data_IF_881386574328
#
_entry.id   IF_881386574328
#
_cell.length_a   1.000
_cell.length_b   1.000
_cell.length_c   1.000
_cell.angle_alpha   90.00
_cell.angle_beta   90.00
_cell.angle_gamma   90.00
#
_symmetry.space_group_name_H-M   'P 1'
#
loop_
_entity.id
_entity.type
_entity.pdbx_description
1 polymer ?
#
# COMPACT_ATOMS: atom_id res chain seq x y z
N UNK A 1 2.62 -28.79 8.09
CA UNK A 1 2.02 -27.76 7.78
C UNK A 1 2.77 -26.45 7.70
N UNK A 2 2.21 -26.43 6.53
CA UNK A 2 3.02 -24.44 6.18
C UNK A 2 2.17 -23.62 7.12
N UNK A 3 3.10 -22.69 8.03
CA UNK A 3 2.70 -22.38 8.11
C UNK A 3 1.88 -20.71 7.82
N UNK A 4 0.40 -19.86 8.23
CA UNK A 4 0.07 -18.80 7.53
C UNK A 4 1.29 -17.69 7.86
N UNK A 5 1.97 -17.22 6.55
CA UNK A 5 2.05 -15.45 7.52
C UNK A 5 1.67 -14.74 6.81
N UNK A 6 1.65 -13.73 8.16
CA UNK A 6 0.52 -12.88 7.83
C UNK A 6 1.78 -11.76 8.10
N UNK A 7 1.07 -10.61 7.35
CA UNK A 7 2.06 -9.42 6.27
C UNK A 7 0.90 -8.19 7.09
N UNK A 8 1.49 -6.93 7.84
CA UNK A 8 0.91 -5.46 7.89
C UNK A 8 0.49 -5.20 6.52
N UNK A 9 -0.62 -4.29 6.02
CA UNK A 9 -0.42 -4.00 4.74
C UNK A 9 -1.50 -2.57 4.78
N UNK A 10 -1.46 -1.81 3.98
CA UNK A 10 -2.16 -0.31 3.78
C UNK A 10 -3.23 -1.05 2.92
N UNK A 11 -4.32 -0.59 2.83
CA UNK A 11 -5.49 -0.41 2.05
C UNK A 11 -4.63 0.66 0.71
N UNK A 12 -5.50 0.25 -0.54
CA UNK A 12 -5.30 1.33 -1.44
C UNK A 12 -7.15 1.68 -1.51
N UNK A 13 -7.49 3.24 -1.62
CA UNK A 13 -8.84 3.40 -2.06
C UNK A 13 -8.85 4.04 -3.48
N UNK A 14 -9.25 4.19 -4.26
CA UNK A 14 -9.63 4.97 -5.31
C UNK A 14 -10.23 6.42 -5.35
N UNK A 15 -10.77 6.68 -3.67
CA UNK A 15 -11.27 7.92 -3.43
C UNK A 15 -10.84 8.70 -2.20
N UNK A 16 -10.39 10.48 -2.47
CA UNK A 16 -9.62 10.73 -1.33
C UNK A 16 -10.04 11.64 -0.84
N UNK A 17 -11.09 11.38 -0.06
CA UNK A 17 -11.91 11.61 0.87
C UNK A 17 -11.26 12.24 2.15
N UNK A 18 -9.86 11.71 2.85
CA UNK A 18 -9.12 12.18 3.77
C UNK A 18 -7.56 12.65 2.95
N UNK A 19 -6.94 13.70 2.68
CA UNK A 19 -6.41 14.22 1.74
C UNK A 19 -4.66 13.90 2.95
N UNK A 20 -5.00 13.87 3.99
CA UNK A 20 -4.57 14.57 5.75
C UNK A 20 -4.02 13.00 5.57
N UNK A 21 -4.41 11.82 5.49
CA UNK A 21 -4.26 10.26 5.51
C UNK A 21 -4.04 9.81 4.31
N UNK A 22 -3.70 10.49 2.94
CA UNK A 22 -3.81 9.25 2.16
C UNK A 22 -2.15 9.79 1.00
N UNK A 23 -1.93 8.68 0.57
CA UNK A 23 -0.68 9.38 -0.75
C UNK A 23 -1.12 8.65 -1.98
N UNK A 24 -1.20 9.63 -2.67
CA UNK A 24 -1.45 9.31 -4.34
C UNK A 24 -0.60 8.00 -4.62
N UNK A 25 -0.76 7.09 -5.22
CA UNK A 25 -0.07 6.26 -6.22
C UNK A 25 0.40 6.90 -7.42
N UNK A 26 1.41 7.69 -7.59
CA UNK A 26 1.69 7.46 -9.03
C UNK A 26 2.60 6.74 -10.07
N UNK A 27 2.09 6.88 -11.23
CA UNK A 27 2.71 6.03 -12.20
C UNK A 27 4.05 5.77 -11.56
N UNK A 28 4.99 6.87 -11.67
CA UNK A 28 6.33 5.95 -11.24
C UNK A 28 6.76 5.73 -10.23
N UNK A 29 5.88 5.95 -9.42
CA UNK A 29 6.35 4.60 -8.08
C UNK A 29 6.43 3.07 -8.31
N UNK A 30 5.65 2.54 -9.44
CA UNK A 30 5.25 1.03 -9.26
C UNK A 30 6.23 0.74 -10.61
N UNK A 31 6.10 -0.37 -10.47
CA UNK A 31 7.11 -0.79 -11.48
C UNK A 31 6.46 -1.65 -12.77
N UNK A 32 4.94 -1.37 -12.35
CA UNK A 32 4.08 -1.30 -13.66
C UNK A 32 2.91 0.03 -13.47
N UNK A 33 2.84 0.56 -14.08
CA UNK A 33 1.50 1.14 -14.14
C UNK A 33 0.34 0.99 -13.82
N UNK A 34 -0.40 1.23 -12.85
CA UNK A 34 -2.07 0.56 -12.78
C UNK A 34 -3.03 1.84 -13.83
N UNK A 35 -3.58 0.48 -14.08
CA UNK A 35 -4.93 1.16 -14.87
C UNK A 35 -5.67 2.39 -14.13
N UNK A 36 -5.78 2.13 -12.95
CA UNK A 36 -6.73 2.80 -12.04
C UNK A 36 -5.46 3.96 -11.17
N UNK A 37 -5.96 5.16 -10.82
CA UNK A 37 -5.50 6.11 -9.85
C UNK A 37 -5.90 5.91 -8.94
N UNK A 38 -5.19 5.84 -7.74
CA UNK A 38 -5.02 5.38 -6.35
C UNK A 38 -4.27 6.09 -5.08
N UNK A 39 -5.01 5.58 -4.46
CA UNK A 39 -4.09 6.21 -2.86
C UNK A 39 -3.81 5.22 -1.95
N UNK A 40 -2.83 4.99 -1.23
CA UNK A 40 -2.48 4.65 0.13
C UNK A 40 -3.09 5.08 0.76
N UNK A 41 -4.18 4.42 1.64
CA UNK A 41 -4.76 4.90 2.72
C UNK A 41 -4.46 4.60 4.08
N UNK A 42 -3.06 5.69 4.45
CA UNK A 42 -2.31 5.47 5.20
C UNK A 42 -2.71 5.06 6.84
N UNK A 43 -3.48 5.86 7.16
CA UNK A 43 -4.08 5.66 8.91
C UNK A 43 -4.67 4.44 8.91
N UNK A 44 -5.08 2.85 7.46
CA UNK A 44 -5.83 1.78 7.90
C UNK A 44 -4.71 0.71 7.49
N UNK A 45 -4.38 0.20 8.81
CA UNK A 45 -3.26 -0.38 8.85
C UNK A 45 -4.24 -2.16 8.86
N UNK A 46 -4.26 -3.30 8.23
CA UNK A 46 -4.44 -4.53 8.43
C UNK A 46 -3.97 -5.69 8.65
N UNK A 47 -4.01 -7.01 9.25
CA UNK A 47 -2.91 -7.86 8.86
C UNK A 47 -3.76 -9.33 7.72
N UNK A 48 -2.98 -8.84 6.78
CA UNK A 48 -3.24 -10.34 5.53
C UNK A 48 -2.21 -10.98 5.60
N UNK A 49 -3.19 -12.49 5.06
CA UNK A 49 -2.32 -13.66 4.81
C UNK A 49 -1.64 -13.29 3.49
N UNK A 50 -0.33 -13.85 3.27
CA UNK A 50 0.87 -13.17 2.55
C UNK A 50 0.14 -14.52 1.02
N UNK A 51 -0.23 -15.27 1.05
CA UNK A 51 -0.65 -16.03 -0.15
C UNK A 51 -1.96 -15.69 -0.94
N UNK A 52 -2.93 -14.90 0.02
CA UNK A 52 -3.94 -13.89 -0.47
C UNK A 52 -3.54 -13.07 -1.63
N UNK A 53 -2.05 -12.02 -1.09
CA UNK A 53 -1.55 -10.87 -1.80
C UNK A 53 -0.74 -11.22 -2.98
N UNK A 54 0.01 -11.95 -3.17
CA UNK A 54 1.24 -12.04 -4.05
C UNK A 54 0.36 -13.07 -5.06
N UNK A 55 -0.54 -13.33 -4.99
CA UNK A 55 -1.53 -14.11 -6.28
C UNK A 55 -2.14 -12.92 -7.05
N UNK A 56 -2.53 -11.81 -6.66
CA UNK A 56 -3.08 -11.10 -7.60
C UNK A 56 -2.23 -9.83 -8.50
N UNK A 57 -1.46 -9.28 -7.88
CA UNK A 57 -1.19 -8.15 -8.85
C UNK A 57 0.98 -8.44 -9.12
N UNK A 58 1.44 -8.74 -10.27
CA UNK A 58 3.04 -8.39 -10.34
C UNK A 58 3.20 -7.00 -10.50
N UNK A 59 2.52 -6.19 -9.23
CA UNK A 59 3.15 -4.45 -9.37
C UNK A 59 3.73 -4.59 -7.92
N UNK A 60 4.53 -3.42 -8.08
CA UNK A 60 5.00 -3.38 -6.75
C UNK A 60 5.30 -2.01 -6.84
N UNK A 61 5.83 -1.30 -5.51
CA UNK A 61 6.08 -0.09 -4.99
C UNK A 61 7.80 -0.08 -5.35
N UNK A 62 8.49 1.14 -6.31
CA UNK A 62 9.91 0.74 -6.49
C UNK A 62 10.35 1.40 -5.11
N UNK A 63 11.70 0.24 -5.25
CA UNK A 63 12.52 1.10 -3.77
C UNK A 63 12.66 2.56 -3.27
N UNK A 64 12.76 3.35 -4.10
CA UNK A 64 13.10 4.87 -3.94
C UNK A 64 11.80 5.42 -3.31
N UNK A 65 11.02 5.02 -3.34
CA UNK A 65 9.33 5.39 -2.55
C UNK A 65 8.90 4.76 -1.05
N UNK A 66 9.83 3.84 -1.01
CA UNK A 66 9.58 2.57 0.36
C UNK A 66 9.65 3.76 1.29
N UNK A 67 11.07 4.45 1.95
CA UNK A 67 10.56 5.53 2.94
C UNK A 67 10.25 6.11 3.13
N UNK A 68 9.62 7.02 1.96
CA UNK A 68 8.17 8.03 1.66
C UNK A 68 7.47 7.75 2.21
N UNK A 69 6.76 6.01 1.60
CA UNK A 69 5.45 6.15 2.45
C UNK A 69 5.31 5.30 3.55
N UNK A 70 6.64 4.31 3.81
CA UNK A 70 6.60 3.85 5.11
C UNK A 70 6.58 5.31 6.16
N UNK A 71 7.37 6.64 5.96
CA UNK A 71 7.20 7.65 6.85
C UNK A 71 5.64 8.10 7.23
N UNK A 72 4.82 8.10 6.19
CA UNK A 72 3.75 8.73 6.08
C UNK A 72 2.63 8.08 7.45
N UNK A 73 2.61 6.37 6.72
CA UNK A 73 2.35 5.42 7.74
C UNK A 73 2.36 5.70 8.72
N UNK A 74 3.51 5.68 9.55
CA UNK A 74 3.71 5.88 10.66
C UNK A 74 3.71 7.17 11.58
N UNK A 75 3.50 8.05 10.45
CA UNK A 75 3.23 9.68 11.00
C UNK A 75 1.47 9.37 11.05
N UNK A 76 0.82 8.92 10.65
CA UNK A 76 -0.98 8.60 10.54
C UNK A 76 -1.56 7.69 12.02
N UNK A 77 -0.48 6.99 12.30
CA UNK A 77 -1.25 6.19 13.05
C UNK A 77 -0.50 6.46 14.46
N UNK A 78 0.66 7.23 14.82
CA UNK A 78 0.95 7.66 16.08
C UNK A 78 1.61 9.48 15.79
#
# INVERSE_FOLDING_TARGET
MKGKVFQHAVLMTTKNFFPKYTIEIRPEMLTKVSSRQGYFATHIVGMFNMSSILKKQNTFLKPEYRDFVKGKIIRSIF
#
